data_IF_796807845574
#
_entry.id   IF_796807845574
#
_cell.length_a   1.000
_cell.length_b   1.000
_cell.length_c   1.000
_cell.angle_alpha   90.00
_cell.angle_beta   90.00
_cell.angle_gamma   90.00
#
_symmetry.space_group_name_H-M   'P 1'
#
loop_
_entity.id
_entity.type
_entity.pdbx_description
1 polymer ?
#
# COMPACT_ATOMS: atom_id res chain seq x y z
N UNK A 1 8.01 2.30 -4.16
CA UNK A 1 6.94 3.02 -3.12
C UNK A 1 6.42 1.87 -2.75
N UNK A 2 6.34 1.46 -1.30
CA UNK A 2 5.30 0.44 -0.32
C UNK A 2 4.26 1.20 0.13
N UNK A 3 3.27 0.98 -0.29
CA UNK A 3 1.34 1.39 -0.14
C UNK A 3 0.99 0.60 0.79
N UNK A 4 -0.07 0.76 1.14
CA UNK A 4 -0.94 0.07 2.68
C UNK A 4 -1.97 1.17 2.40
N UNK A 5 -3.17 0.31 3.07
CA UNK A 5 -4.94 0.72 2.86
C UNK A 5 -5.18 1.32 4.12
N UNK A 6 -5.52 2.22 4.83
CA UNK A 6 -6.05 2.59 5.95
C UNK A 6 -7.65 3.16 5.66
N UNK A 7 -8.37 2.31 7.14
CA UNK A 7 -9.65 2.27 6.89
C UNK A 7 -9.91 3.57 8.25
N UNK A 8 -10.68 5.04 7.70
CA UNK A 8 -10.69 5.81 8.26
C UNK A 8 -11.28 6.10 9.64
N UNK A 9 -12.51 5.02 9.73
CA UNK A 9 -12.82 4.91 10.94
C UNK A 9 -12.44 4.82 12.34
N UNK A 10 -12.05 3.60 12.20
CA UNK A 10 -11.07 3.57 12.71
C UNK A 10 -9.47 3.60 13.13
N UNK A 11 -8.92 4.27 11.70
CA UNK A 11 -7.46 4.28 11.89
C UNK A 11 -6.97 3.14 11.45
N UNK A 12 -7.41 2.25 11.42
CA UNK A 12 -6.94 0.74 10.87
C UNK A 12 -5.99 0.23 9.72
N UNK A 13 -5.13 -0.39 9.41
CA UNK A 13 -4.23 -0.83 8.46
C UNK A 13 -4.67 -2.00 7.93
N UNK A 14 -4.79 -2.60 6.59
CA UNK A 14 -5.69 -3.93 5.84
C UNK A 14 -3.60 -4.63 6.26
N UNK A 15 -4.28 -5.74 6.83
CA UNK A 15 -3.32 -6.89 7.38
C UNK A 15 -3.48 -8.13 6.58
N UNK A 16 -4.80 -8.11 6.33
CA UNK A 16 -5.31 -9.52 5.15
C UNK A 16 -6.62 -9.27 4.79
N UNK A 17 -6.68 -9.31 3.22
CA UNK A 17 -7.75 -9.13 2.86
C UNK A 17 -8.45 -10.08 2.82
N UNK A 18 -8.30 -11.66 2.72
CA UNK A 18 -8.51 -12.62 2.88
C UNK A 18 -9.51 -12.58 3.95
N UNK A 19 -8.74 -12.56 4.84
CA UNK A 19 -9.29 -12.90 6.53
C UNK A 19 -10.02 -11.91 6.97
N UNK A 20 -10.07 -10.94 6.59
CA UNK A 20 -10.56 -9.30 6.92
C UNK A 20 -9.93 -8.62 8.29
N UNK A 21 -8.41 -8.74 8.21
CA UNK A 21 -7.81 -8.47 9.21
C UNK A 21 -7.30 -6.84 9.27
N UNK A 22 -7.76 -5.72 10.12
CA UNK A 22 -7.05 -4.69 10.32
C UNK A 22 -6.28 -4.59 11.71
N UNK A 23 -5.45 -3.96 11.92
CA UNK A 23 -4.14 -3.53 12.85
C UNK A 23 -4.02 -2.32 12.76
N UNK A 24 -3.43 -1.44 14.28
CA UNK A 24 -3.65 -0.62 14.66
C UNK A 24 -2.28 0.07 14.23
N UNK A 25 -1.25 -0.80 13.39
CA UNK A 25 0.06 -0.33 13.47
C UNK A 25 0.08 -0.87 12.32
N UNK A 26 0.82 0.49 11.73
CA UNK A 26 1.69 0.70 10.27
C UNK A 26 2.66 -0.32 9.89
N UNK A 27 3.06 -0.61 10.63
CA UNK A 27 4.20 -1.55 10.75
C UNK A 27 4.07 -3.25 10.31
N UNK A 28 2.72 -3.54 10.84
CA UNK A 28 1.60 -4.88 10.75
C UNK A 28 1.29 -4.98 9.51
N UNK A 29 0.96 -3.82 8.81
CA UNK A 29 0.20 -3.83 7.93
C UNK A 29 0.77 -4.02 6.49
N UNK A 30 -0.15 -5.11 5.81
CA UNK A 30 0.20 -5.53 4.57
C UNK A 30 0.83 -4.52 3.34
N UNK A 31 1.88 -4.68 3.06
CA UNK A 31 2.54 -3.43 2.08
C UNK A 31 2.56 -4.22 0.70
N UNK A 32 2.07 -3.39 -0.27
CA UNK A 32 1.65 -3.39 -0.98
C UNK A 32 2.24 -2.82 -2.31
N UNK A 33 2.43 -2.82 -3.81
CA UNK A 33 2.62 -2.44 -4.60
C UNK A 33 2.31 -1.25 -5.33
N UNK A 34 1.89 -0.40 -6.01
CA UNK A 34 1.03 0.38 -6.35
C UNK A 34 -0.10 -0.97 -7.13
N UNK A 35 0.43 -1.24 -8.14
CA UNK A 35 -0.85 -2.59 -8.94
C UNK A 35 -1.79 -3.39 -7.56
N UNK A 36 -0.90 -4.04 -6.57
CA UNK A 36 -1.85 -4.42 -5.61
C UNK A 36 -2.35 -3.74 -4.66
N UNK A 37 -1.94 -2.36 -4.68
CA UNK A 37 -2.65 -1.57 -3.95
C UNK A 37 -4.34 -1.17 -4.82
N UNK A 38 -4.15 -1.11 -6.01
CA UNK A 38 -5.53 -0.40 -6.47
C UNK A 38 -6.23 -1.57 -7.11
N UNK A 39 -5.77 -3.11 -7.17
CA UNK A 39 -6.91 -4.39 -7.07
C UNK A 39 -7.38 -4.35 -5.93
N UNK A 40 -6.33 -4.74 -4.69
CA UNK A 40 -6.85 -4.54 -3.26
C UNK A 40 -8.28 -3.26 -3.02
N UNK A 41 -8.02 -2.16 -3.19
CA UNK A 41 -8.80 -1.31 -3.54
C UNK A 41 -10.16 -1.65 -3.79
N UNK A 42 -10.06 -1.88 -5.10
CA UNK A 42 -11.38 -2.22 -6.03
C UNK A 42 -12.15 -3.18 -5.12
N UNK A 43 -11.10 -4.20 -4.87
CA UNK A 43 -12.15 -5.39 -3.71
C UNK A 43 -12.66 -4.62 -2.98
N UNK A 44 -12.31 -4.06 -1.89
CA UNK A 44 -12.96 -3.34 -0.32
C UNK A 44 -13.77 -2.66 -1.09
N UNK A 45 -13.73 -2.26 -2.38
CA UNK A 45 -14.99 -0.96 -2.65
C UNK A 45 -16.18 -1.48 -2.70
N UNK A 46 -16.51 -2.69 -2.49
CA UNK A 46 -17.50 -3.45 -2.64
C UNK A 46 -17.89 -3.68 -1.46
N UNK A 47 -17.45 -3.66 -0.43
CA UNK A 47 -17.87 -4.31 1.00
C UNK A 47 -17.74 -2.39 2.17
N UNK A 48 -16.74 -1.51 1.65
CA UNK A 48 -16.67 -0.20 2.02
C UNK A 48 -16.52 0.66 0.63
N UNK A 49 -17.25 2.04 1.05
CA UNK A 49 -17.09 3.40 0.37
C UNK A 49 -15.60 3.82 0.79
N UNK A 50 -15.72 4.57 -0.58
CA UNK A 50 -14.14 5.22 -1.18
C UNK A 50 -14.23 6.34 -0.30
N UNK A 51 -14.26 6.44 0.93
CA UNK A 51 -14.59 7.66 1.37
C UNK A 51 -14.07 7.29 2.99
N UNK A 52 -14.59 5.36 3.24
CA UNK A 52 -14.35 4.49 4.30
C UNK A 52 -12.97 4.44 4.69
N UNK A 53 -11.88 4.22 2.88
CA UNK A 53 -10.58 3.31 3.02
C UNK A 53 -9.81 4.51 2.22
N UNK A 54 -8.65 4.79 2.29
CA UNK A 54 -7.74 5.63 1.57
C UNK A 54 -6.18 4.96 1.53
N UNK A 55 -5.47 5.23 0.70
CA UNK A 55 -4.24 4.84 0.35
C UNK A 55 -3.18 5.59 1.03
N UNK A 56 -2.49 4.73 1.53
CA UNK A 56 -1.26 5.42 2.60
C UNK A 56 0.07 4.90 1.67
N UNK A 57 0.96 5.98 1.51
CA UNK A 57 2.36 6.07 1.08
C UNK A 57 3.37 5.67 1.85
N UNK A 58 4.10 4.90 2.27
CA UNK A 58 4.90 4.95 3.15
C UNK A 58 6.29 5.11 2.72
N UNK A 59 6.55 6.62 2.78
CA UNK A 59 7.67 7.08 2.39
C UNK A 59 9.06 6.46 3.37
N UNK A 60 8.71 6.06 4.67
CA UNK A 60 10.09 6.13 5.84
C UNK A 60 10.48 4.68 5.67
N UNK A 61 9.30 3.61 5.61
CA UNK A 61 9.99 1.97 5.24
C UNK A 61 10.23 1.89 3.72
N UNK A 62 10.71 2.65 2.66
CA UNK A 62 11.04 2.24 1.61
C UNK A 62 12.87 2.24 1.86
N UNK A 63 13.55 1.07 2.42
CA UNK A 63 14.84 1.34 1.69
C UNK A 63 15.56 2.03 0.56
N UNK A 64 16.24 2.59 0.89
CA UNK A 64 17.17 3.78 -0.03
C UNK A 64 17.41 2.72 -1.28
N UNK A 65 17.20 2.98 -2.55
CA UNK A 65 17.64 2.31 -3.47
C UNK A 65 18.85 2.10 -3.38
N UNK A 66 19.35 0.59 -3.97
CA UNK A 66 20.90 0.70 -3.85
C UNK A 66 21.01 1.34 -5.32
N UNK A 67 22.32 1.44 -5.44
CA UNK A 67 22.89 1.97 -6.94
C UNK A 67 22.62 1.18 -8.31
N UNK A 68 22.30 -0.06 -8.07
CA UNK A 68 22.25 -1.23 -9.09
C UNK A 68 20.47 -0.88 -9.58
N UNK A 69 19.70 -1.18 -8.39
CA UNK A 69 17.74 -0.74 -8.56
C UNK A 69 18.11 0.96 -9.21
N UNK A 70 18.50 1.79 -8.97
CA UNK A 70 18.64 3.57 -8.92
C UNK A 70 18.70 3.58 -10.86
N UNK A 71 19.62 2.33 -11.27
CA UNK A 71 20.33 2.59 -12.02
C UNK A 71 18.87 1.65 -13.02
N UNK A 72 18.47 0.83 -13.07
CA UNK A 72 17.36 0.25 -13.67
C UNK A 72 16.17 0.85 -13.47
N UNK A 73 15.85 2.06 -13.31
CA UNK A 73 14.54 2.48 -12.67
C UNK A 73 15.07 3.37 -13.63
N UNK A 74 16.22 4.37 -13.68
CA UNK A 74 17.01 5.53 -14.47
C UNK A 74 16.48 4.80 -16.26
N UNK A 75 17.41 3.43 -16.41
CA UNK A 75 17.06 3.02 -17.87
C UNK A 75 15.62 2.15 -18.15
N UNK A 76 14.70 2.09 -17.84
CA UNK A 76 13.24 2.24 -17.71
C UNK A 76 12.32 3.01 -17.76
N UNK A 77 13.11 4.61 -17.29
CA UNK A 77 13.11 6.15 -17.64
C UNK A 77 13.25 6.34 -18.93
N UNK A 78 14.72 6.31 -19.77
CA UNK A 78 14.80 6.62 -20.77
C UNK A 78 14.57 6.34 -21.80
N UNK A 79 13.90 5.31 -21.42
CA UNK A 79 13.33 4.73 -22.98
C UNK A 79 11.88 5.16 -23.41
#
# INVERSE_FOLDING_TARGET
MIKYIKRKSDNKFLQSLENDIWVDNSKDAYEMTYRECEETKTTLLNTYTSEEITEVVNMFKSKPMSREEKKELLNLLKK
#
